data_IF_585701609188
#
_entry.id   IF_585701609188
#
_cell.length_a   1.000
_cell.length_b   1.000
_cell.length_c   1.000
_cell.angle_alpha   90.00
_cell.angle_beta   90.00
_cell.angle_gamma   90.00
#
_symmetry.space_group_name_H-M   'P 1'
#
loop_
_entity.id
_entity.type
_entity.pdbx_description
1 polymer ?
#
# COMPACT_ATOMS: atom_id res chain seq x y z
N UNK A 1 -18.68 -6.97 4.29
CA UNK A 1 -18.76 -6.16 5.20
C UNK A 1 -17.24 -5.00 4.15
N UNK A 2 -17.40 -3.37 3.90
CA UNK A 2 -16.60 -3.04 3.95
C UNK A 2 -15.27 -2.50 4.52
N UNK A 3 -14.01 -2.73 3.89
CA UNK A 3 -12.94 -2.47 4.96
C UNK A 3 -12.26 -1.90 4.26
N UNK A 4 -11.05 -0.77 4.62
CA UNK A 4 -10.17 -0.33 4.33
C UNK A 4 -8.89 -0.63 4.95
N UNK A 5 -7.69 -0.84 4.45
CA UNK A 5 -6.27 -0.69 5.04
C UNK A 5 -5.57 1.32 5.37
N UNK A 6 -5.95 1.44 6.16
CA UNK A 6 -5.79 2.88 5.97
C UNK A 6 -3.89 3.38 6.76
N UNK A 7 -3.02 2.17 7.11
CA UNK A 7 -1.68 1.89 7.77
C UNK A 7 -1.09 0.63 6.84
N UNK A 8 -0.48 1.20 6.20
CA UNK A 8 0.09 -0.08 4.88
C UNK A 8 1.62 0.66 4.32
N UNK A 9 2.62 -0.18 5.04
CA UNK A 9 4.00 -0.08 4.44
C UNK A 9 4.20 -0.82 3.07
N UNK A 10 4.84 -0.43 2.31
CA UNK A 10 5.38 -0.78 1.07
C UNK A 10 7.09 -1.60 0.98
N UNK A 11 7.39 -1.86 0.20
CA UNK A 11 8.73 -1.81 0.24
C UNK A 11 9.83 -0.41 0.35
N UNK A 12 9.16 0.63 -0.08
CA UNK A 12 9.87 1.59 0.52
C UNK A 12 10.04 2.00 1.81
N UNK A 13 9.58 1.23 2.81
CA UNK A 13 9.80 1.47 4.22
C UNK A 13 10.82 0.27 4.36
N UNK A 14 12.15 0.75 3.93
CA UNK A 14 13.42 -0.24 3.67
C UNK A 14 13.77 -1.34 4.85
N UNK A 15 13.45 -0.83 6.02
CA UNK A 15 13.99 -1.96 7.18
C UNK A 15 12.86 -2.85 7.60
N UNK A 16 11.73 -2.73 7.11
CA UNK A 16 10.46 -3.50 7.42
C UNK A 16 9.56 -4.25 6.49
N UNK A 17 9.52 -3.20 5.42
CA UNK A 17 8.46 -3.67 4.11
C UNK A 17 8.98 -4.24 3.00
N UNK A 18 7.97 -5.41 3.20
CA UNK A 18 8.34 -6.65 2.31
C UNK A 18 7.58 -6.81 0.97
N UNK A 19 6.05 -5.58 0.65
CA UNK A 19 5.32 -5.64 -0.38
C UNK A 19 5.50 -4.76 -1.65
N UNK A 20 5.45 -5.11 -2.66
CA UNK A 20 5.40 -3.93 -3.81
C UNK A 20 3.86 -3.40 -3.89
N UNK A 21 4.66 -1.91 -4.36
CA UNK A 21 3.29 -1.50 -4.01
C UNK A 21 1.79 -1.98 -4.76
N UNK A 22 2.10 -2.61 -5.96
CA UNK A 22 1.37 -3.09 -6.97
C UNK A 22 0.96 -4.03 -6.65
N UNK A 23 1.61 -5.29 -5.64
CA UNK A 23 0.54 -6.37 -5.36
C UNK A 23 0.09 -5.75 -3.83
N UNK A 24 0.45 -4.88 -3.40
CA UNK A 24 -0.92 -4.26 -1.95
C UNK A 24 -2.07 -3.85 -2.81
N UNK A 25 -1.78 -3.09 -3.95
CA UNK A 25 -3.25 -2.73 -4.37
C UNK A 25 -4.11 -4.14 -5.49
N UNK A 26 -3.16 -4.75 -5.97
CA UNK A 26 -3.99 -5.66 -6.67
C UNK A 26 -4.85 -6.75 -5.42
N UNK A 27 -3.98 -6.78 -4.48
CA UNK A 27 -4.53 -7.54 -3.44
C UNK A 27 -5.88 -7.13 -2.52
N UNK A 28 -6.10 -5.74 -2.40
CA UNK A 28 -6.92 -4.97 -1.80
C UNK A 28 -8.25 -4.44 -2.45
N UNK A 29 -7.76 -4.58 -3.96
CA UNK A 29 -8.69 -5.19 -5.33
C UNK A 29 -9.63 -6.49 -5.17
N UNK A 30 -8.59 -7.20 -4.90
CA UNK A 30 -9.16 -9.02 -4.68
C UNK A 30 -10.25 -9.15 -2.90
N UNK A 31 -9.52 -8.68 -2.49
CA UNK A 31 -10.87 -8.58 -1.63
C UNK A 31 -12.16 -7.40 -1.19
N UNK A 32 -12.14 -6.84 -2.71
CA UNK A 32 -13.05 -6.10 -2.77
C UNK A 32 -13.04 -4.57 -1.79
N UNK A 33 -11.68 -4.72 -1.33
CA UNK A 33 -12.27 -3.28 -0.89
C UNK A 33 -11.97 -1.94 -1.51
N UNK A 34 -12.86 -1.17 -1.13
CA UNK A 34 -13.02 0.56 -1.96
C UNK A 34 -12.16 1.20 -1.84
N UNK A 35 -10.80 1.08 -0.84
CA UNK A 35 -9.78 1.86 -0.93
C UNK A 35 -8.09 1.51 -0.69
N UNK A 36 -7.26 1.89 0.02
CA UNK A 36 -6.14 1.33 0.42
C UNK A 36 -5.48 2.60 1.01
N UNK A 37 -4.78 2.61 1.55
CA UNK A 37 -3.83 4.13 2.11
C UNK A 37 -2.57 3.22 1.95
N UNK A 38 -1.04 4.34 1.15
CA UNK A 38 0.20 3.78 1.82
C UNK A 38 0.69 4.74 2.55
N UNK A 39 1.08 4.32 3.90
CA UNK A 39 2.24 4.90 4.70
C UNK A 39 3.21 4.78 5.29
N UNK A 40 4.13 4.87 4.30
CA UNK A 40 5.56 4.38 4.34
C UNK A 40 6.12 5.10 5.52
N UNK A 41 7.42 4.33 6.07
CA UNK A 41 8.37 4.83 7.21
C UNK A 41 9.44 5.84 6.97
N UNK A 42 8.76 7.21 7.24
CA UNK A 42 9.46 8.42 7.24
C UNK A 42 9.38 9.34 5.99
N UNK A 43 8.88 8.50 4.50
CA UNK A 43 8.88 8.51 3.33
C UNK A 43 7.62 8.28 2.80
N UNK A 44 7.98 8.94 1.63
CA UNK A 44 6.59 8.98 0.36
C UNK A 44 7.60 8.29 -1.27
N UNK A 45 8.65 7.48 -1.08
CA UNK A 45 9.13 7.12 -2.09
C UNK A 45 8.09 6.47 -3.00
N UNK A 46 7.40 5.47 -2.88
CA UNK A 46 6.40 5.11 -3.54
C UNK A 46 4.97 5.88 -3.69
N UNK A 47 4.84 6.69 -3.90
CA UNK A 47 3.74 7.61 -3.92
C UNK A 47 3.58 7.22 -5.80
N UNK A 48 4.85 7.61 -6.27
CA UNK A 48 5.21 7.49 -7.72
C UNK A 48 4.28 6.50 -8.45
N UNK A 49 4.31 5.27 -7.62
CA UNK A 49 3.71 4.04 -8.44
C UNK A 49 2.67 3.49 -7.62
N UNK A 50 2.03 3.67 -6.61
CA UNK A 50 1.04 3.95 -5.74
C UNK A 50 -0.25 4.59 -6.85
N UNK A 51 0.37 6.18 -7.12
CA UNK A 51 -0.59 7.17 -8.11
C UNK A 51 -1.15 6.90 -9.50
N UNK A 52 0.05 6.09 -10.16
CA UNK A 52 0.30 6.21 -11.67
C UNK A 52 -0.23 4.66 -12.20
#
# INVERSE_FOLDING_TARGET
MSFVHLHVHSQYSILDGAASVQKLVDKALSYGHPAIALTDHGNMFGIKEFFT
#
